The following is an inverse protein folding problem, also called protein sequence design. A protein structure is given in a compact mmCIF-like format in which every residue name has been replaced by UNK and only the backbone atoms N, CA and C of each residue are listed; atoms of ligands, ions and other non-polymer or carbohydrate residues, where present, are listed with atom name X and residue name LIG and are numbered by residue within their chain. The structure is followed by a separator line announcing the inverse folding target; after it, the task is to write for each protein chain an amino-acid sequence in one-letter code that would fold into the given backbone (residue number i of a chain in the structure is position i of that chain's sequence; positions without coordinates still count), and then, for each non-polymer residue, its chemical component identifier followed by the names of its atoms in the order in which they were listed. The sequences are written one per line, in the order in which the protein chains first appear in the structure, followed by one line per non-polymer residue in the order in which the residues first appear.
data_IF_089342366197
#
_entry.id   IF_089342366197
#
_cell.length_a   1.000
_cell.length_b   1.000
_cell.length_c   1.000
_cell.angle_alpha   90.00
_cell.angle_beta   90.00
_cell.angle_gamma   90.00
#
_symmetry.space_group_name_H-M   'P 1'
#
loop_
_entity.id
_entity.type
_entity.pdbx_description
1 polymer ?
#
# COMPACT_ATOMS: atom_id res chain seq x y z
N UNK A 1 -60.76 16.11 34.32
CA UNK A 1 -59.78 16.79 34.97
C UNK A 1 -59.49 17.62 34.06
N UNK A 2 -59.09 19.31 33.92
CA UNK A 2 -59.39 20.51 33.26
C UNK A 2 -59.00 21.10 31.77
N UNK A 3 -59.74 21.59 31.50
CA UNK A 3 -59.53 22.52 30.13
C UNK A 3 -58.17 23.11 30.09
N UNK A 4 -57.53 23.73 28.75
CA UNK A 4 -57.64 24.98 28.45
C UNK A 4 -56.85 25.23 26.62
N UNK A 5 -57.49 25.37 26.34
CA UNK A 5 -56.73 26.79 25.13
C UNK A 5 -55.92 27.36 25.58
N UNK A 6 -54.39 28.18 24.59
CA UNK A 6 -54.63 28.44 23.68
C UNK A 6 -53.16 29.34 23.07
N UNK A 7 -53.31 29.66 22.09
CA UNK A 7 -52.30 29.73 20.96
C UNK A 7 -51.06 31.02 21.72
N UNK A 8 -49.75 30.72 20.53
CA UNK A 8 -48.92 31.85 20.47
C UNK A 8 -47.45 31.65 19.65
N UNK A 9 -47.78 32.23 18.21
CA UNK A 9 -46.09 32.22 17.32
C UNK A 9 -46.56 33.76 17.76
N UNK A 10 -45.48 34.48 17.19
CA UNK A 10 -44.36 33.83 16.32
C UNK A 10 -43.17 34.67 16.22
N UNK A 11 -41.79 34.30 15.31
CA UNK A 11 -40.83 35.01 14.85
C UNK A 11 -39.64 35.15 15.46
N UNK A 12 -38.79 34.48 14.77
CA UNK A 12 -37.34 35.21 14.06
C UNK A 12 -36.36 34.38 13.43
N UNK A 13 -36.42 34.34 12.43
CA UNK A 13 -35.45 33.53 11.62
C UNK A 13 -33.66 34.65 11.70
N UNK A 14 -32.78 34.41 11.91
CA UNK A 14 -31.58 34.97 11.01
C UNK A 14 -30.79 33.99 10.12
N UNK A 15 -31.31 34.93 8.97
CA UNK A 15 -30.42 34.56 7.59
C UNK A 15 -28.85 34.38 8.34
N UNK A 16 -28.09 33.12 7.70
CA UNK A 16 -26.43 32.88 8.11
C UNK A 16 -26.01 32.69 6.10
N UNK A 17 -25.25 33.11 6.10
CA UNK A 17 -24.80 33.78 4.52
C UNK A 17 -23.83 32.59 4.23
N UNK A 18 -23.81 32.11 3.31
CA UNK A 18 -23.19 30.54 2.89
C UNK A 18 -22.04 31.44 1.57
N UNK A 19 -20.70 31.44 2.93
CA UNK A 19 -19.70 32.07 2.15
C UNK A 19 -19.04 30.32 1.53
N UNK A 20 -18.83 30.85 0.44
CA UNK A 20 -18.45 29.66 -0.43
C UNK A 20 -17.01 29.44 -0.05
N UNK A 21 -16.05 28.67 0.60
CA UNK A 21 -14.65 28.31 0.37
C UNK A 21 -14.53 26.93 0.18
N UNK A 22 -14.21 27.09 -1.54
CA UNK A 22 -13.43 25.85 -2.26
C UNK A 22 -12.40 24.84 -1.16
N UNK A 23 -13.03 23.67 -1.14
CA UNK A 23 -12.01 22.97 -0.50
C UNK A 23 -10.51 22.75 -1.26
N UNK A 24 -9.89 22.97 -0.70
CA UNK A 24 -8.26 22.73 -0.83
C UNK A 24 -7.76 20.87 -0.92
N UNK A 25 -7.61 20.74 -2.39
CA UNK A 25 -7.85 19.20 -2.27
C UNK A 25 -6.72 18.50 -1.13
N UNK A 26 -7.15 16.95 -0.09
CA UNK A 26 -6.31 16.84 0.72
C UNK A 26 -4.93 16.29 0.44
N UNK A 27 -4.17 16.88 1.10
CA UNK A 27 -2.78 16.38 0.62
C UNK A 27 -2.58 14.97 1.49
N UNK A 28 -2.16 14.10 0.07
CA UNK A 28 -1.84 12.92 -0.16
C UNK A 28 -0.83 12.41 1.14
N UNK A 29 -1.09 11.83 2.30
CA UNK A 29 -0.40 11.59 3.67
C UNK A 29 0.10 9.98 2.90
N UNK A 30 1.04 9.83 2.59
CA UNK A 30 1.62 8.25 2.34
C UNK A 30 2.22 8.25 4.18
N UNK A 31 1.99 6.51 4.37
CA UNK A 31 2.18 6.24 5.21
C UNK A 31 3.60 6.14 6.01
N UNK A 32 3.51 6.82 6.82
CA UNK A 32 5.00 7.15 7.89
C UNK A 32 5.40 5.49 8.04
N UNK A 33 6.36 5.27 7.32
CA UNK A 33 7.55 4.03 7.43
C UNK A 33 8.57 4.75 8.70
N UNK A 34 8.74 4.90 9.41
CA UNK A 34 9.89 5.34 10.48
C UNK A 34 11.06 4.26 10.15
N UNK A 35 11.89 4.82 9.49
CA UNK A 35 13.52 3.81 9.29
C UNK A 35 14.11 3.93 10.91
N UNK A 36 13.97 3.23 11.42
CA UNK A 36 15.38 2.73 12.20
C UNK A 36 16.11 2.78 12.13
N UNK A 37 17.33 3.77 12.34
CA UNK A 37 18.52 3.26 12.33
C UNK A 37 19.31 2.74 13.60
N UNK A 38 19.88 1.86 13.32
CA UNK A 38 21.19 1.45 14.33
C UNK A 38 22.33 2.00 14.33
N UNK A 39 22.12 2.86 15.24
CA UNK A 39 24.09 3.41 16.30
C UNK A 39 25.35 2.47 15.83
N UNK A 40 25.26 3.29 14.58
CA UNK A 40 27.23 2.65 14.26
C UNK A 40 28.11 3.87 13.85
N UNK A 41 28.65 4.15 15.08
CA UNK A 41 29.76 4.98 14.74
C UNK A 41 30.61 4.97 13.59
N UNK A 42 30.46 6.13 12.44
CA UNK A 42 31.28 6.12 11.14
C UNK A 42 32.83 6.75 11.69
N UNK A 43 33.75 5.70 11.03
CA UNK A 43 35.33 6.25 10.85
C UNK A 43 35.26 7.14 9.59
N UNK A 44 35.71 8.39 9.85
CA UNK A 44 35.64 9.44 7.64
C UNK A 44 37.25 7.90 7.39
N UNK A 45 37.10 7.79 5.88
CA UNK A 45 37.68 7.38 4.93
C UNK A 45 37.63 8.26 3.24
N UNK A 46 38.27 8.80 2.99
CA UNK A 46 38.74 9.73 1.97
C UNK A 46 38.25 8.94 0.51
N UNK A 47 37.18 10.60 -0.27
CA UNK A 47 37.30 10.18 -1.66
C UNK A 47 38.76 9.34 -2.58
N UNK A 48 37.69 9.38 -3.72
CA UNK A 48 38.26 9.33 -4.59
C UNK A 48 37.22 9.42 -6.13
N UNK A 49 37.49 9.98 -7.09
CA UNK A 49 36.93 10.64 -8.46
C UNK A 49 37.63 9.84 -9.51
N UNK A 50 36.56 9.27 -10.26
CA UNK A 50 36.60 8.74 -11.68
C UNK A 50 35.98 9.20 -13.07
N UNK A 51 35.44 8.95 -14.20
CA UNK A 51 35.28 10.66 -15.43
C UNK A 51 33.86 9.68 -15.71
N UNK A 52 33.05 10.65 -16.70
CA UNK A 52 31.87 10.41 -17.71
C UNK A 52 31.60 10.03 -18.76
N UNK A 53 30.95 9.00 -19.14
CA UNK A 53 30.54 8.92 -20.37
C UNK A 53 29.59 8.39 -21.13
N UNK A 54 29.09 9.06 -22.40
CA UNK A 54 27.85 9.71 -22.75
C UNK A 54 26.42 9.20 -22.92
N UNK A 55 25.55 10.24 -23.42
CA UNK A 55 24.00 9.88 -23.53
C UNK A 55 24.03 9.19 -24.87
N UNK A 56 23.31 8.18 -24.71
CA UNK A 56 22.42 7.73 -25.84
C UNK A 56 20.87 7.31 -25.62
N UNK A 57 20.10 7.78 -26.46
CA UNK A 57 18.61 7.85 -26.19
C UNK A 57 17.79 6.41 -26.86
N UNK A 58 17.31 5.74 -25.92
CA UNK A 58 16.23 4.28 -25.98
C UNK A 58 15.34 4.81 -25.84
N UNK A 59 14.19 4.40 -26.83
CA UNK A 59 12.91 4.79 -26.72
C UNK A 59 12.20 4.37 -25.89
N UNK A 60 10.93 4.42 -24.94
CA UNK A 60 10.11 4.32 -23.94
C UNK A 60 9.29 3.01 -24.57
N UNK A 61 9.87 2.04 -24.10
CA UNK A 61 8.47 0.31 -24.29
C UNK A 61 8.48 -0.03 -22.33
N UNK A 62 7.79 0.34 -21.83
CA UNK A 62 7.22 -0.20 -20.41
C UNK A 62 7.31 -1.36 -20.23
N UNK A 63 8.39 -2.77 -20.20
CA UNK A 63 8.69 -3.76 -19.75
C UNK A 63 8.84 -3.82 -18.79
N UNK A 64 8.08 -4.34 -17.40
CA UNK A 64 8.13 -5.06 -16.27
C UNK A 64 9.40 -6.18 -16.55
N UNK A 65 10.30 -5.67 -15.90
CA UNK A 65 11.47 -6.37 -15.74
C UNK A 65 11.00 -6.77 -14.79
N UNK A 66 11.50 -8.63 -14.59
CA UNK A 66 11.36 -9.95 -13.80
C UNK A 66 12.90 -9.97 -13.37
N UNK A 67 13.33 -9.72 -12.12
CA UNK A 67 14.77 -9.76 -11.62
C UNK A 67 14.71 -10.69 -10.59
N UNK A 68 15.29 -11.45 -10.48
CA UNK A 68 16.31 -11.91 -9.41
C UNK A 68 16.22 -11.53 -8.47
N UNK A 69 16.79 -9.88 -8.14
CA UNK A 69 17.38 -9.49 -6.98
C UNK A 69 16.51 -8.06 -7.32
N UNK A 70 16.76 -7.16 -6.27
CA UNK A 70 15.81 -5.93 -6.29
C UNK A 70 16.86 -5.12 -6.66
N UNK A 71 16.36 -4.22 -7.48
CA UNK A 71 17.21 -3.33 -8.40
C UNK A 71 17.82 -1.86 -7.72
N UNK A 72 19.02 -1.61 -7.79
CA UNK A 72 19.95 -0.37 -7.01
C UNK A 72 18.42 1.25 -7.22
N UNK A 73 18.54 1.57 -6.22
CA UNK A 73 17.33 3.01 -5.95
C UNK A 73 15.64 2.66 -5.92
N UNK A 74 15.54 1.11 -5.95
CA UNK A 74 14.40 1.12 -5.32
C UNK A 74 13.72 0.46 -3.56
N UNK A 75 12.92 0.96 -2.95
CA UNK A 75 12.81 0.46 -1.72
C UNK A 75 12.39 -1.32 -1.87
N UNK A 76 12.81 -2.15 -1.02
CA UNK A 76 12.33 -3.71 -1.14
C UNK A 76 11.32 -3.37 0.03
N UNK A 77 10.00 -4.24 -0.31
CA UNK A 77 8.59 -4.72 0.20
C UNK A 77 8.58 -5.73 -0.09
N UNK A 78 7.31 -6.19 0.88
CA UNK A 78 6.85 -7.17 0.00
C UNK A 78 5.27 -7.19 -0.13
N UNK A 79 5.04 -8.07 -1.39
CA UNK A 79 3.46 -8.13 -1.10
C UNK A 79 2.73 -9.31 -1.10
N UNK A 80 1.38 -9.03 -0.09
CA UNK A 80 0.54 -10.11 0.54
C UNK A 80 -0.95 -10.58 -0.65
N UNK A 81 -0.47 -11.58 -1.57
CA UNK A 81 -1.60 -11.86 -1.71
C UNK A 81 -2.31 -13.01 -1.13
N UNK A 82 -3.20 -12.47 -0.28
CA UNK A 82 -4.08 -13.71 1.27
C UNK A 82 -5.53 -14.24 0.28
N UNK A 83 -5.17 -15.60 0.55
CA UNK A 83 -6.69 -16.18 -0.26
C UNK A 83 -7.11 -16.74 0.67
N UNK A 84 -8.50 -16.78 0.30
CA UNK A 84 -9.66 -17.68 1.20
C UNK A 84 -9.81 -19.15 0.72
N UNK A 85 -11.01 -19.90 1.65
CA UNK A 85 -11.18 -21.19 1.42
C UNK A 85 -11.87 -20.91 -0.05
N UNK A 86 -12.58 -19.71 -0.03
CA UNK A 86 -13.79 -19.94 -1.73
C UNK A 86 -12.60 -19.52 -2.80
N UNK A 87 -11.34 -19.07 -2.60
CA UNK A 87 -9.98 -18.65 -3.70
C UNK A 87 -10.28 -16.71 -4.21
N UNK A 88 -10.93 -16.49 -2.64
CA UNK A 88 -11.13 -14.94 -2.98
C UNK A 88 -10.43 -14.47 -2.34
N UNK A 89 -9.40 -13.19 -2.71
CA UNK A 89 -7.94 -12.88 -2.30
C UNK A 89 -8.92 -11.13 -1.62
N UNK A 90 -7.59 -11.06 -0.29
CA UNK A 90 -8.14 -9.73 0.30
C UNK A 90 -7.24 -8.94 -0.12
N UNK A 91 -8.63 -8.03 -0.23
CA UNK A 91 -8.32 -5.90 -0.74
C UNK A 91 -8.76 -5.59 0.32
N UNK A 92 -8.16 -4.47 0.81
CA UNK A 92 -8.82 -2.93 1.72
C UNK A 92 -8.71 -1.48 0.97
N UNK A 93 -9.74 -1.00 1.26
CA UNK A 93 -9.73 0.08 0.84
C UNK A 93 -8.99 1.13 1.55
N UNK A 94 -8.01 1.81 0.74
CA UNK A 94 -7.21 3.01 0.95
C UNK A 94 -8.07 4.35 1.52
N UNK A 95 -7.53 4.44 3.01
CA UNK A 95 -8.57 6.05 3.33
C UNK A 95 -8.30 7.21 3.02
N UNK A 96 -6.91 7.60 2.05
CA UNK A 96 -6.25 8.66 1.43
C UNK A 96 -6.92 8.92 0.05
N UNK A 97 -7.21 7.61 -0.55
CA UNK A 97 -7.51 7.33 -2.17
C UNK A 97 -9.07 6.96 -1.90
N UNK A 98 -10.05 7.39 -2.30
CA UNK A 98 -11.44 7.03 -2.51
C UNK A 98 -10.97 6.37 -3.13
N UNK A 99 -12.20 4.73 -3.33
CA UNK A 99 -12.33 3.75 -3.98
C UNK A 99 -11.01 3.22 -4.65
N UNK A 100 -10.24 3.30 -3.88
CA UNK A 100 -9.37 2.66 -4.42
C UNK A 100 -8.70 1.68 -3.34
N UNK A 101 -8.73 0.59 -3.87
CA UNK A 101 -8.60 -1.02 -3.02
C UNK A 101 -7.04 -1.84 -3.42
N UNK A 102 -6.19 -1.77 -2.83
CA UNK A 102 -5.25 -2.76 -3.02
C UNK A 102 -5.20 -4.29 -1.50
N UNK A 103 -4.28 -5.10 -2.13
CA UNK A 103 -3.69 -6.45 -1.77
C UNK A 103 -2.80 -5.56 -0.32
N UNK A 104 -2.47 -6.16 0.53
CA UNK A 104 -1.00 -5.84 1.64
C UNK A 104 -0.21 -5.55 1.52
N UNK A 105 0.56 -4.71 1.35
CA UNK A 105 2.37 -4.71 1.34
C UNK A 105 3.23 -3.66 1.94
N UNK A 106 4.52 -4.39 2.71
CA UNK A 106 5.23 -4.05 3.53
C UNK A 106 6.69 -3.73 3.55
N UNK A 107 7.02 -2.63 4.08
CA UNK A 107 8.55 -2.73 4.21
C UNK A 107 9.08 -4.30 4.04
N UNK A 108 10.62 -4.31 3.46
CA UNK A 108 11.81 -4.92 4.14
C UNK A 108 13.02 -4.78 5.02
N UNK A 109 13.24 -4.69 6.23
CA UNK A 109 14.08 -4.41 7.17
C UNK A 109 15.45 -4.55 6.69
N UNK A 110 16.43 -4.42 6.64
CA UNK A 110 17.72 -4.32 6.66
C UNK A 110 18.25 -6.04 6.96
N UNK A 111 18.12 -6.99 5.85
CA UNK A 111 19.00 -8.39 6.13
C UNK A 111 17.37 -9.16 6.96
N UNK A 112 16.28 -8.95 7.01
CA UNK A 112 15.33 -9.59 6.85
C UNK A 112 15.05 -10.31 6.12
N UNK A 113 14.60 -11.45 6.13
CA UNK A 113 13.94 -12.52 5.16
C UNK A 113 12.87 -12.42 4.73
N UNK A 114 12.37 -12.19 2.98
CA UNK A 114 11.12 -12.08 2.58
C UNK A 114 9.78 -12.46 2.97
N UNK A 115 10.07 -13.91 3.56
CA UNK A 115 8.76 -14.81 4.17
C UNK A 115 8.76 -14.02 5.84
N UNK A 116 9.33 -13.36 6.48
CA UNK A 116 9.46 -13.22 7.73
C UNK A 116 8.83 -11.58 7.76
N UNK A 117 9.07 -10.90 6.37
CA UNK A 117 8.78 -9.75 6.35
C UNK A 117 7.05 -9.79 6.22
N UNK A 118 6.60 -10.53 5.19
CA UNK A 118 5.54 -10.66 4.86
C UNK A 118 4.14 -11.27 5.79
N UNK A 119 5.03 -12.19 6.76
CA UNK A 119 4.24 -12.75 8.50
C UNK A 119 3.64 -11.46 9.08
N UNK A 120 4.45 -10.65 9.46
CA UNK A 120 4.89 -9.40 10.09
C UNK A 120 4.37 -8.30 9.24
N UNK A 121 3.61 -7.99 7.98
CA UNK A 121 3.21 -6.68 7.48
C UNK A 121 1.99 -7.70 7.36
N UNK A 122 1.47 -8.67 6.98
CA UNK A 122 0.42 -9.10 6.81
C UNK A 122 -0.17 -8.99 8.63
N UNK A 123 0.15 -9.03 9.45
CA UNK A 123 -0.22 -8.69 10.83
C UNK A 123 -0.35 -7.35 11.19
N UNK A 124 1.11 -6.42 10.99
CA UNK A 124 0.69 -4.98 10.98
C UNK A 124 -0.34 -4.33 10.19
N UNK A 125 -1.00 -4.79 9.44
CA UNK A 125 -1.41 -4.12 8.51
C UNK A 125 -3.47 -4.57 8.58
N UNK A 126 -2.99 -6.01 9.02
CA UNK A 126 -4.48 -6.30 8.84
C UNK A 126 -5.12 -7.13 9.90
N UNK A 127 -3.70 -7.24 11.32
CA UNK A 127 -4.52 -7.73 12.27
C UNK A 127 -4.53 -9.49 12.27
N UNK A 128 -4.02 -10.10 11.23
CA UNK A 128 -4.41 -11.30 10.69
C UNK A 128 -2.63 -12.21 10.87
N UNK A 129 -2.92 -13.08 11.70
CA UNK A 129 -1.88 -14.13 12.34
C UNK A 129 -2.12 -15.38 11.68
N UNK A 130 -3.64 -15.97 11.45
CA UNK A 130 -3.74 -17.42 11.13
C UNK A 130 -3.75 -17.06 9.35
N UNK A 131 -2.69 -17.26 8.71
CA UNK A 131 -2.24 -17.98 7.54
C UNK A 131 -0.62 -18.67 6.94
N UNK A 132 -0.72 -19.00 6.30
CA UNK A 132 0.12 -19.73 6.03
C UNK A 132 0.63 -19.42 4.06
N UNK A 133 1.94 -19.81 4.45
CA UNK A 133 2.84 -19.23 2.90
C UNK A 133 2.63 -20.45 2.12
N UNK A 134 2.04 -20.64 0.59
CA UNK A 134 1.63 -21.55 -0.15
C UNK A 134 3.04 -20.99 -1.42
N UNK A 135 2.57 -20.13 -1.93
CA UNK A 135 3.69 -19.91 -3.07
C UNK A 135 4.55 -18.19 -2.89
N UNK A 136 5.43 -18.37 -3.74
CA UNK A 136 5.94 -17.36 -4.05
C UNK A 136 6.26 -16.79 -5.50
N UNK A 137 6.22 -15.77 -5.77
CA UNK A 137 6.62 -14.88 -7.32
C UNK A 137 7.62 -14.92 -7.19
N UNK A 138 8.74 -15.72 -8.33
CA UNK A 138 9.71 -16.28 -8.55
C UNK A 138 10.85 -15.04 -8.69
N UNK A 139 10.33 -13.84 -9.42
CA UNK A 139 11.32 -12.52 -9.29
C UNK A 139 10.43 -11.50 -8.73
N UNK A 140 11.34 -10.39 -8.11
CA UNK A 140 10.95 -9.15 -7.58
C UNK A 140 10.17 -8.27 -9.05
N UNK A 141 8.96 -7.82 -8.46
CA UNK A 141 8.09 -6.56 -9.58
C UNK A 141 8.71 -5.62 -8.71
N UNK A 142 8.87 -4.35 -10.08
CA UNK A 142 9.40 -3.16 -9.70
C UNK A 142 7.95 -2.24 -10.45
N UNK A 143 7.40 -1.28 -9.85
CA UNK A 143 6.93 -0.09 -10.06
C UNK A 143 7.75 0.84 -9.92
N UNK A 144 7.99 2.63 -10.85
CA UNK A 144 8.37 3.66 -10.76
C UNK A 144 7.01 4.59 -9.84
N UNK A 145 7.45 5.41 -9.07
CA UNK A 145 6.50 5.74 -8.37
C UNK A 145 6.15 7.51 -9.14
N UNK A 146 5.28 8.08 -9.49
CA UNK A 146 4.98 9.08 -10.38
C UNK A 146 5.78 10.32 -10.28
N UNK A 147 5.78 11.21 -10.61
CA UNK A 147 7.04 12.45 -10.48
C UNK A 147 7.05 12.94 -9.18
N UNK A 148 5.53 13.35 -9.44
CA UNK A 148 4.46 13.96 -8.01
C UNK A 148 4.41 13.35 -6.38
N UNK A 149 4.46 11.91 -6.87
CA UNK A 149 4.37 10.92 -5.03
C UNK A 149 6.09 10.82 -5.12
N UNK A 150 6.83 10.90 -6.18
CA UNK A 150 8.37 10.72 -5.97
C UNK A 150 9.01 11.97 -4.70
N UNK A 151 8.92 12.83 -5.58
CA UNK A 151 9.32 14.58 -4.91
C UNK A 151 8.58 14.45 -3.36
N UNK A 152 7.42 14.00 -3.28
CA UNK A 152 7.19 13.81 -1.68
C UNK A 152 7.41 13.41 -1.04
N UNK A 153 7.79 11.53 -1.43
CA UNK A 153 8.36 10.96 -0.63
C UNK A 153 9.94 11.46 -0.28
N UNK A 154 10.71 11.76 -1.25
CA UNK A 154 12.13 12.00 -1.09
C UNK A 154 12.09 13.04 -0.55
N UNK A 155 11.33 14.24 -0.20
CA UNK A 155 11.42 14.73 1.15
C UNK A 155 11.08 14.43 2.56
N UNK A 156 9.97 13.05 2.70
CA UNK A 156 9.44 12.92 3.83
C UNK A 156 10.61 11.50 4.47
N UNK A 157 11.27 10.63 3.45
CA UNK A 157 11.86 9.77 3.80
C UNK A 157 13.21 10.14 3.81
N UNK A 158 13.83 11.45 3.12
CA UNK A 158 15.12 11.67 3.10
C UNK A 158 16.39 10.77 2.02
N UNK A 159 15.15 10.20 1.25
CA UNK A 159 16.24 9.06 0.39
C UNK A 159 15.51 9.61 -1.18
N UNK A 160 16.28 8.88 -1.85
CA UNK A 160 15.82 8.90 -3.77
C UNK A 160 15.55 7.92 -3.95
N UNK A 161 14.15 7.10 -3.64
CA UNK A 161 13.96 5.88 -3.99
C UNK A 161 12.91 6.51 -5.33
N UNK A 162 13.14 5.59 -6.37
CA UNK A 162 12.86 5.79 -7.82
C UNK A 162 11.30 4.76 -7.77
N UNK A 163 11.46 4.08 -6.99
CA UNK A 163 9.89 3.17 -6.70
C UNK A 163 10.24 2.40 -5.96
N UNK A 164 9.44 0.81 -5.82
CA UNK A 164 9.78 0.03 -4.81
C UNK A 164 9.17 -1.59 -6.09
N UNK A 165 10.27 -2.12 -5.01
CA UNK A 165 11.00 -3.49 -5.77
C UNK A 165 10.32 -4.35 -4.59
N UNK A 166 9.43 -5.21 -5.03
CA UNK A 166 8.38 -6.33 -3.91
C UNK A 166 8.28 -7.36 -4.77
N UNK A 167 8.67 -8.25 -3.50
CA UNK A 167 8.83 -9.28 -3.43
C UNK A 167 7.38 -10.07 -3.33
N UNK A 168 6.48 -11.09 -4.18
CA UNK A 168 5.14 -11.01 -3.41
C UNK A 168 4.58 -12.62 -3.29
N UNK A 169 3.83 -12.85 -2.01
CA UNK A 169 3.43 -14.12 -1.51
C UNK A 169 2.08 -14.69 -1.77
N UNK A 170 2.09 -15.37 -2.00
CA UNK A 170 0.47 -16.46 -1.90
C UNK A 170 0.32 -16.93 -0.63
N UNK A 171 -0.72 -16.45 0.13
CA UNK A 171 -1.05 -16.19 1.52
C UNK A 171 -2.19 -17.51 1.26
N UNK A 172 -2.15 -18.27 2.04
CA UNK A 172 -4.12 -18.99 2.36
C UNK A 172 -4.34 -18.52 3.95
N UNK A 173 -5.29 -18.10 4.18
CA UNK A 173 -5.94 -17.78 5.26
C UNK A 173 -6.42 -19.07 5.72
N UNK A 174 -6.38 -19.27 7.23
CA UNK A 174 -6.84 -20.17 7.86
C UNK A 174 -7.83 -19.71 9.41
N UNK A 175 -7.65 -18.89 9.34
CA UNK A 175 -8.55 -18.25 10.57
C UNK A 175 -9.83 -17.38 10.73
N UNK A 176 -10.80 -16.74 11.16
CA UNK A 176 -12.18 -15.90 10.94
C UNK A 176 -12.12 -15.21 10.17
N UNK A 177 -12.73 -14.73 9.34
CA UNK A 177 -12.97 -13.01 9.00
C UNK A 177 -13.01 -11.97 10.53
N UNK A 178 -13.95 -12.18 11.61
CA UNK A 178 -13.50 -11.43 12.64
C UNK A 178 -11.94 -11.18 12.97
N UNK A 179 -10.73 -11.97 12.86
CA UNK A 179 -9.90 -11.88 13.18
C UNK A 179 -9.44 -10.53 12.30
N UNK A 180 -9.49 -10.31 11.13
CA UNK A 180 -9.08 -9.05 10.73
C UNK A 180 -9.40 -7.27 11.36
N UNK A 181 -8.73 -6.76 11.38
CA UNK A 181 -8.47 -5.74 11.92
C UNK A 181 -7.57 -4.65 11.13
N UNK A 182 -8.81 -3.85 10.57
CA UNK A 182 -7.66 -2.63 9.61
C UNK A 182 -7.42 -1.80 10.53
N UNK A 183 -7.49 -1.33 12.04
CA UNK A 183 -6.16 -0.76 12.23
C UNK A 183 -4.67 -1.73 12.67
N UNK A 184 -4.64 -3.04 12.15
CA UNK A 184 -3.23 -3.83 12.65
C UNK A 184 -3.15 -3.62 13.60
N UNK A 185 -1.91 -4.29 14.32
CA UNK A 185 -1.88 -4.56 15.65
C UNK A 185 -1.57 -3.59 16.67
N UNK A 186 -1.63 -1.81 16.32
CA UNK A 186 -1.95 -0.67 16.84
C UNK A 186 -0.59 0.01 17.00
N UNK A 187 0.55 -0.71 16.21
CA UNK A 187 1.98 -0.09 15.73
C UNK A 187 1.79 1.25 14.93
N UNK A 188 1.29 1.14 13.74
CA UNK A 188 0.96 2.12 13.02
C UNK A 188 -0.20 3.11 12.53
N UNK A 189 -0.56 3.79 11.94
CA UNK A 189 -1.34 4.62 11.99
C UNK A 189 -2.21 3.72 10.51
N UNK A 190 -3.91 3.54 10.96
CA UNK A 190 -4.64 2.82 9.83
C UNK A 190 -4.52 3.56 8.85
N UNK A 191 -4.20 2.31 8.15
CA UNK A 191 -4.33 2.96 6.44
C UNK A 191 -5.26 2.49 5.23
N UNK A 192 -6.21 1.73 5.94
CA UNK A 192 -7.84 1.14 5.28
C UNK A 192 -8.68 1.19 6.12
N UNK A 193 -9.79 1.84 5.42
CA UNK A 193 -11.03 2.09 5.39
C UNK A 193 -12.02 0.90 6.12
N UNK A 194 -11.99 0.21 4.89
CA UNK A 194 -12.87 -0.99 4.73
C UNK A 194 -12.22 -2.27 4.15
N UNK A 195 -12.56 -3.63 4.03
CA UNK A 195 -11.88 -4.57 3.29
C UNK A 195 -12.54 -5.57 2.80
N UNK A 196 -12.54 -6.24 1.55
CA UNK A 196 -13.81 -7.41 1.55
C UNK A 196 -12.72 -8.39 0.74
N UNK A 197 -13.46 -9.68 0.39
CA UNK A 197 -12.81 -10.75 -0.35
C UNK A 197 -13.27 -11.04 -1.85
N UNK A 198 -12.65 -10.36 -2.60
CA UNK A 198 -12.58 -10.39 -3.89
C UNK A 198 -11.86 -11.34 -4.79
N UNK A 199 -12.39 -11.61 -6.53
CA UNK A 199 -12.20 -12.14 -7.30
C UNK A 199 -10.88 -11.57 -7.92
N UNK A 200 -9.98 -12.40 -8.31
CA UNK A 200 -9.22 -11.68 -9.10
C UNK A 200 -9.35 -10.64 -10.03
N UNK A 201 -10.41 -10.61 -11.11
CA UNK A 201 -10.33 -9.70 -11.68
C UNK A 201 -11.14 -7.95 -11.55
N UNK A 202 -11.58 -8.67 -9.96
CA UNK A 202 -12.48 -7.25 -9.23
C UNK A 202 -11.48 -6.49 -8.50
N UNK A 203 -10.22 -7.34 -8.21
CA UNK A 203 -8.84 -6.86 -7.61
C UNK A 203 -8.13 -5.78 -8.70
N UNK A 204 -8.07 -6.38 -10.10
CA UNK A 204 -7.76 -5.74 -10.98
C UNK A 204 -8.95 -4.24 -11.74
N UNK A 205 -9.88 -4.44 -11.56
CA UNK A 205 -10.99 -3.35 -11.68
C UNK A 205 -10.66 -2.42 -10.87
N UNK A 206 -10.97 -2.59 -9.25
CA UNK A 206 -10.47 -1.45 -7.90
C UNK A 206 -8.98 -0.97 -8.15
N UNK A 207 -8.22 -1.94 -8.89
CA UNK A 207 -6.79 -1.29 -8.19
C UNK A 207 -6.41 -0.12 -9.05
N UNK A 208 -5.37 1.12 -8.24
CA UNK A 208 -5.28 2.01 -9.06
C UNK A 208 -3.96 1.82 -9.97
N UNK A 209 -3.85 3.09 -11.10
CA UNK A 209 -3.63 2.28 -12.15
C UNK A 209 -2.13 1.94 -12.68
N UNK A 210 -1.48 2.34 -11.74
CA UNK A 210 0.10 2.24 -11.46
C UNK A 210 0.36 0.73 -11.17
N UNK A 211 -0.40 0.40 -9.91
CA UNK A 211 -0.43 -1.17 -9.87
C UNK A 211 -1.28 -2.17 -10.48
N UNK A 212 -1.99 -1.86 -10.99
CA UNK A 212 -3.04 -2.66 -12.53
C UNK A 212 -1.67 -3.99 -12.95
N UNK A 213 -1.00 -3.24 -13.89
CA UNK A 213 0.51 -4.42 -14.11
C UNK A 213 1.22 -5.00 -13.26
N UNK A 214 1.93 -4.80 -11.84
CA UNK A 214 2.23 -5.61 -10.91
C UNK A 214 1.16 -6.69 -10.91
N UNK A 215 0.02 -6.29 -10.53
CA UNK A 215 -1.03 -7.44 -9.81
C UNK A 215 -1.20 -8.18 -10.77
N UNK A 216 -1.46 -7.78 -12.00
CA UNK A 216 -2.19 -8.61 -12.72
C UNK A 216 -0.69 -9.59 -13.19
N UNK A 217 0.43 -9.55 -13.01
CA UNK A 217 1.29 -10.35 -13.25
C UNK A 217 1.41 -11.26 -12.31
N UNK A 218 1.39 -10.86 -11.02
CA UNK A 218 1.23 -11.90 -9.11
C UNK A 218 -0.18 -12.80 -9.82
N UNK A 219 -1.23 -12.43 -10.04
CA UNK A 219 -2.14 -12.74 -10.31
C UNK A 219 -2.10 -13.97 -11.09
N UNK A 220 -1.34 -13.97 -12.31
CA UNK A 220 -0.80 -14.79 -13.22
C UNK A 220 0.13 -15.97 -12.68
N UNK A 221 0.70 -15.61 -11.97
CA UNK A 221 2.14 -16.76 -11.31
C UNK A 221 1.23 -17.62 -10.25
N UNK A 222 0.42 -16.61 -9.46
CA UNK A 222 -0.72 -17.49 -8.99
C UNK A 222 -2.06 -17.85 -9.42
N UNK A 223 -2.50 -18.03 -10.32
CA UNK A 223 -3.74 -18.84 -11.14
C UNK A 223 -3.72 -20.06 -10.98
N UNK A 224 -2.63 -21.03 -11.19
CA UNK A 224 -2.70 -22.44 -10.98
C UNK A 224 -2.91 -22.76 -9.07
N UNK A 225 -2.91 -21.86 -8.19
CA UNK A 225 -3.24 -21.91 -6.75
C UNK A 225 -5.16 -21.40 -6.97
N UNK A 226 -5.38 -20.75 -7.85
CA UNK A 226 -6.69 -19.68 -7.55
C UNK A 226 -7.87 -20.31 -8.45
N UNK A 227 -7.71 -20.93 -9.05
CA UNK A 227 -8.55 -22.28 -10.18
C UNK A 227 -9.48 -23.13 -8.81
N UNK A 228 -10.43 -23.37 -8.72
CA UNK A 228 -11.55 -24.71 -8.49
C UNK A 228 -10.95 -26.11 -8.93
#
# INVERSE_FOLDING_TARGET
MALCRFAYLPRSSPTQILTTTNPVPPILSFPNYPYKFPNSSFSSLRKSSLPSLPLRSSHSSSSSASMEAPPDGYRRNVGICLMNADKKIFAASRLDIPNAWQMPQGGIDEGEDPKTAVIRELREETGVNSAEVVAEVPYWLTYDFPPHVREKLNIQWGTDWKGQAQKWFLLKFTGQDQEVNLLGDGTEKAEFGDWSWMTPEEIIEKAVDFKKPVYKEVLAVFAPFLQK
#
